data_IF_845478332635
#
_entry.id   IF_845478332635
#
_cell.length_a   1.000
_cell.length_b   1.000
_cell.length_c   1.000
_cell.angle_alpha   90.00
_cell.angle_beta   90.00
_cell.angle_gamma   90.00
#
_symmetry.space_group_name_H-M   'P 1'
#
loop_
_entity.id
_entity.type
_entity.pdbx_description
1 polymer ?
#
# COMPACT_ATOMS: atom_id res chain seq x y z
N UNK A 1 -1.91 -3.96 16.14
CA UNK A 1 -3.25 -3.41 15.26
C UNK A 1 -4.68 -3.95 15.80
N UNK A 2 -4.70 -5.15 16.62
CA UNK A 2 -6.36 -5.20 17.22
C UNK A 2 -6.83 -3.87 18.45
N UNK A 3 -6.04 -3.12 18.93
CA UNK A 3 -6.42 -1.73 19.76
C UNK A 3 -6.55 -0.58 18.50
N UNK A 4 -6.15 -0.40 17.57
CA UNK A 4 -6.04 0.72 16.57
C UNK A 4 -7.78 0.79 16.30
N UNK A 5 -8.42 -0.15 16.19
CA UNK A 5 -9.36 -0.20 15.69
C UNK A 5 -9.81 -0.37 13.91
N UNK A 6 -11.29 -0.07 13.68
CA UNK A 6 -11.66 0.27 11.96
C UNK A 6 -11.05 1.91 11.75
N UNK A 7 -10.93 1.52 10.75
CA UNK A 7 -10.65 3.31 9.76
C UNK A 7 -10.52 2.82 8.13
N UNK A 8 -11.15 3.40 7.19
CA UNK A 8 -11.45 3.30 5.89
C UNK A 8 -10.10 3.17 5.47
N UNK A 9 -9.19 4.38 5.92
CA UNK A 9 -7.51 4.36 4.57
C UNK A 9 -6.58 3.57 5.89
N UNK A 10 -6.82 2.62 6.48
CA UNK A 10 -5.93 1.95 7.27
C UNK A 10 -6.23 0.17 7.30
N UNK A 11 -5.54 -0.82 6.39
CA UNK A 11 -6.12 -1.95 6.56
C UNK A 11 -6.12 -2.53 7.67
N UNK A 12 -7.01 -3.58 8.09
CA UNK A 12 -8.49 -3.94 9.10
C UNK A 12 -7.73 -5.08 9.30
N UNK A 13 -7.66 -5.31 10.94
CA UNK A 13 -6.71 -6.58 10.58
C UNK A 13 -8.08 -7.54 11.37
N UNK A 14 -8.45 -8.68 10.66
CA UNK A 14 -9.55 -9.48 10.69
C UNK A 14 -9.35 -10.72 11.82
N UNK A 15 -8.00 -11.00 11.87
CA UNK A 15 -7.46 -12.29 12.91
C UNK A 15 -6.25 -12.75 12.67
N UNK A 16 -5.71 -13.88 13.58
CA UNK A 16 -4.51 -14.28 13.83
C UNK A 16 -4.36 -16.02 13.98
N UNK A 17 -3.54 -16.89 13.60
CA UNK A 17 -3.26 -17.91 14.18
C UNK A 17 -1.92 -18.31 14.60
N UNK A 18 -2.30 -18.51 16.11
CA UNK A 18 -0.81 -18.05 17.07
C UNK A 18 -0.55 -19.48 17.21
N UNK A 19 -1.40 -20.58 16.54
CA UNK A 19 -0.78 -21.99 17.09
C UNK A 19 -0.37 -22.60 16.41
N UNK A 20 0.57 -24.14 16.57
CA UNK A 20 0.93 -24.62 15.44
C UNK A 20 2.31 -24.15 14.57
N UNK A 21 2.95 -22.64 15.43
CA UNK A 21 4.23 -22.71 15.11
C UNK A 21 4.55 -21.42 14.46
N UNK A 22 3.67 -21.15 12.98
CA UNK A 22 4.38 -19.91 12.32
C UNK A 22 3.01 -19.59 12.75
N UNK A 23 3.54 -18.12 13.28
CA UNK A 23 2.41 -16.68 13.53
C UNK A 23 2.08 -16.32 12.11
N UNK A 24 0.54 -16.51 11.94
CA UNK A 24 -0.10 -15.83 10.66
C UNK A 24 -1.24 -14.62 11.23
N UNK A 25 -1.03 -13.46 10.10
CA UNK A 25 -2.26 -12.32 10.64
C UNK A 25 -3.14 -12.44 9.30
N UNK A 26 -4.24 -12.30 9.40
CA UNK A 26 -5.90 -12.04 8.26
C UNK A 26 -5.98 -10.32 8.39
N UNK A 27 -5.71 -10.25 7.27
CA UNK A 27 -6.14 -8.90 7.05
C UNK A 27 -6.48 -8.13 5.86
N UNK A 28 -7.07 -6.98 5.97
CA UNK A 28 -8.30 -7.24 4.54
C UNK A 28 -7.40 -6.89 3.14
N UNK A 29 -7.77 -7.45 2.21
CA UNK A 29 -7.25 -7.88 1.05
C UNK A 29 -6.80 -6.41 0.16
N UNK A 30 -5.84 -5.97 0.26
CA UNK A 30 -6.01 -4.71 -1.09
C UNK A 30 -5.40 -4.83 -2.56
N UNK A 31 -6.46 -4.94 -3.30
CA UNK A 31 -6.42 -5.52 -4.45
C UNK A 31 -5.41 -4.89 -5.83
N UNK A 32 -4.83 -3.26 -5.29
CA UNK A 32 -3.94 -2.63 -6.24
C UNK A 32 -2.49 -3.14 -5.75
N UNK A 33 -3.08 -3.68 -4.54
CA UNK A 33 -1.28 -3.72 -3.80
C UNK A 33 -0.23 -2.10 -2.94
N UNK A 34 0.48 -1.93 -3.30
CA UNK A 34 1.28 -1.19 -2.91
C UNK A 34 1.21 -0.05 -3.72
N UNK A 35 0.91 1.15 -2.94
CA UNK A 35 0.68 2.82 -3.33
C UNK A 35 2.41 2.88 -4.47
N UNK A 36 3.43 2.49 -4.36
CA UNK A 36 4.43 2.60 -4.90
C UNK A 36 4.90 1.78 -6.03
N UNK A 37 4.23 0.58 -6.54
CA UNK A 37 4.25 -0.14 -7.68
C UNK A 37 3.35 0.37 -8.25
N UNK A 38 1.92 0.30 -7.46
CA UNK A 38 0.42 1.62 -8.30
C UNK A 38 0.94 2.35 -9.31
N UNK A 39 1.68 3.27 -8.49
CA UNK A 39 2.46 4.26 -8.95
C UNK A 39 3.02 4.69 -10.26
N UNK A 40 4.11 3.80 -10.01
CA UNK A 40 5.23 3.30 -11.13
C UNK A 40 4.55 2.40 -12.06
N UNK A 41 3.21 1.50 -12.13
CA UNK A 41 3.06 0.88 -13.25
C UNK A 41 1.66 2.12 -14.12
N UNK A 42 1.17 3.46 -13.16
CA UNK A 42 0.63 4.44 -14.02
C UNK A 42 1.35 5.13 -14.53
N UNK A 43 2.84 5.38 -15.10
CA UNK A 43 3.81 6.04 -15.43
C UNK A 43 3.16 6.55 -16.82
N UNK A 44 2.98 7.74 -17.33
CA UNK A 44 2.69 7.30 -19.12
C UNK A 44 3.74 7.38 -19.30
N UNK A 45 4.42 6.48 -20.79
CA UNK A 45 5.11 5.72 -21.18
C UNK A 45 6.08 7.86 -21.97
N UNK A 46 6.76 7.97 -21.64
CA UNK A 46 7.23 9.57 -21.95
C UNK A 46 8.05 10.41 -20.86
N UNK A 47 7.43 10.03 -19.63
CA UNK A 47 8.22 10.99 -18.45
C UNK A 47 9.31 9.82 -18.01
N UNK A 48 10.15 9.19 -18.17
CA UNK A 48 11.39 8.51 -18.33
C UNK A 48 12.14 9.78 -18.92
N UNK A 49 12.33 10.71 -18.22
CA UNK A 49 13.87 11.14 -18.87
C UNK A 49 14.75 10.84 -18.98
N UNK A 50 15.44 10.77 -20.39
CA UNK A 50 16.83 9.95 -20.88
C UNK A 50 17.49 10.99 -19.76
N UNK A 51 18.07 9.73 -18.89
CA UNK A 51 19.72 10.21 -18.56
C UNK A 51 19.99 10.32 -17.10
N UNK A 52 18.89 10.30 -16.13
CA UNK A 52 18.79 9.98 -14.86
C UNK A 52 17.79 9.45 -14.19
N UNK A 53 19.34 8.39 -14.36
CA UNK A 53 19.47 6.74 -13.40
C UNK A 53 17.91 5.90 -13.97
N UNK A 54 18.18 4.93 -14.86
CA UNK A 54 17.48 3.87 -14.58
C UNK A 54 18.85 2.89 -14.86
N UNK A 55 19.59 2.00 -13.23
CA UNK A 55 19.50 0.93 -13.23
C UNK A 55 18.83 -0.25 -13.52
N UNK A 56 19.49 -0.85 -14.53
CA UNK A 56 18.72 -2.24 -14.86
C UNK A 56 18.57 -3.48 -13.45
N UNK A 57 18.80 -3.01 -12.57
CA UNK A 57 18.54 -4.51 -11.56
C UNK A 57 17.62 -3.88 -10.79
N UNK A 58 16.20 -3.94 -10.74
CA UNK A 58 14.95 -3.73 -10.51
C UNK A 58 14.26 -4.59 -11.32
N UNK A 59 14.68 -5.26 -12.03
CA UNK A 59 13.69 -6.62 -13.22
C UNK A 59 13.55 -7.27 -12.16
N UNK A 60 13.26 -7.39 -10.48
CA UNK A 60 12.09 -8.11 -10.33
C UNK A 60 11.21 -8.93 -11.17
N UNK A 61 11.21 -10.27 -11.31
CA UNK A 61 10.35 -10.79 -12.35
C UNK A 61 9.26 -10.69 -11.70
N UNK A 62 8.16 -9.50 -12.84
CA UNK A 62 6.64 -9.44 -12.42
C UNK A 62 6.43 -10.57 -13.59
N UNK A 63 6.32 -12.01 -12.91
CA UNK A 63 5.35 -13.34 -14.02
C UNK A 63 4.10 -12.34 -13.87
N UNK A 64 3.94 -12.30 -15.09
CA UNK A 64 2.80 -11.68 -15.41
C UNK A 64 1.61 -12.56 -15.65
N UNK A 65 1.35 -12.39 -14.01
CA UNK A 65 0.03 -13.24 -13.88
C UNK A 65 -0.89 -12.71 -14.69
N UNK A 66 -2.06 -13.26 -15.38
CA UNK A 66 -2.77 -12.76 -15.96
C UNK A 66 -4.03 -12.29 -15.22
N UNK A 67 -3.65 -10.91 -14.73
CA UNK A 67 -4.32 -10.30 -13.94
C UNK A 67 -5.68 -9.91 -14.33
N UNK A 68 -7.11 -10.20 -14.10
CA UNK A 68 -8.16 -9.05 -14.34
C UNK A 68 -8.37 -8.03 -14.26
N UNK A 69 -8.09 -7.59 -15.60
CA UNK A 69 -7.97 -6.01 -15.58
C UNK A 69 -9.55 -5.29 -16.00
N UNK A 70 -9.48 -4.84 -14.52
CA UNK A 70 -10.92 -3.99 -14.27
C UNK A 70 -10.73 -2.28 -15.13
N UNK A 71 -11.76 -1.83 -15.59
CA UNK A 71 -11.94 -1.01 -16.08
C UNK A 71 -11.27 0.28 -15.20
N UNK A 72 -10.97 -0.09 -13.60
CA UNK A 72 -10.30 0.98 -12.91
C UNK A 72 -9.00 0.93 -12.92
N UNK A 73 -8.62 0.02 -13.48
CA UNK A 73 -7.13 -0.45 -13.08
C UNK A 73 -6.31 -0.11 -14.63
N UNK A 74 -6.89 0.63 -15.90
CA UNK A 74 -7.03 0.80 -17.04
C UNK A 74 -6.63 2.55 -16.65
N UNK A 75 -7.99 3.05 -16.34
CA UNK A 75 -7.86 4.61 -16.06
C UNK A 75 -6.43 4.87 -15.81
N UNK A 76 -6.26 6.09 -16.24
CA UNK A 76 -4.94 7.06 -16.34
C UNK A 76 -5.04 7.76 -15.13
N UNK A 77 -3.90 8.17 -14.34
CA UNK A 77 -3.67 8.28 -13.00
C UNK A 77 -4.31 10.24 -13.18
N UNK A 78 -5.08 10.96 -12.76
CA UNK A 78 -4.99 12.24 -12.50
C UNK A 78 -4.18 12.92 -11.24
N UNK A 79 -3.79 14.45 -11.48
CA UNK A 79 -3.19 14.89 -10.05
C UNK A 79 -4.40 15.02 -9.39
N UNK A 80 -5.87 14.99 -9.03
CA UNK A 80 -6.82 14.75 -8.40
C UNK A 80 -6.46 13.72 -7.89
N UNK A 81 -6.45 12.27 -8.25
CA UNK A 81 -6.23 10.67 -7.61
C UNK A 81 -5.09 11.08 -6.67
N UNK A 82 -3.77 11.76 -6.96
CA UNK A 82 -2.74 11.76 -6.03
C UNK A 82 -2.99 12.52 -4.67
N UNK A 83 -4.08 13.92 -5.06
CA UNK A 83 -4.01 14.42 -4.11
C UNK A 83 -4.94 13.90 -3.12
N UNK A 84 -6.03 13.37 -3.47
CA UNK A 84 -6.70 11.98 -3.06
C UNK A 84 -6.14 10.85 -2.23
N UNK A 85 -5.36 10.65 -2.63
CA UNK A 85 -4.22 9.64 -2.29
C UNK A 85 -3.49 10.21 -0.40
N UNK A 86 -2.86 11.16 -1.11
CA UNK A 86 -2.26 12.36 0.04
C UNK A 86 -3.05 12.46 1.15
N UNK A 87 -4.54 12.83 0.91
CA UNK A 87 -5.30 13.47 1.80
C UNK A 87 -5.89 11.92 2.75
N UNK A 88 -6.09 10.63 1.88
CA UNK A 88 -6.25 9.46 2.45
C UNK A 88 -5.46 9.00 3.62
N UNK A 89 -3.98 9.21 3.01
CA UNK A 89 -2.80 8.80 3.89
C UNK A 89 -2.84 10.21 5.01
N UNK A 90 -2.98 11.18 5.01
CA UNK A 90 -3.44 12.18 6.09
C UNK A 90 -4.31 11.54 7.12
N UNK A 91 -5.38 11.44 6.55
CA UNK A 91 -6.79 10.78 7.51
C UNK A 91 -6.58 9.62 8.18
N UNK A 92 -6.08 8.55 7.50
CA UNK A 92 -5.31 7.24 8.44
C UNK A 92 -4.11 7.74 9.50
N UNK A 93 -3.16 8.83 9.19
CA UNK A 93 -2.40 9.24 10.11
C UNK A 93 -2.73 9.84 11.17
N UNK A 94 -3.79 11.13 11.19
CA UNK A 94 -4.56 11.04 12.05
C UNK A 94 -5.32 10.28 12.62
N UNK A 95 -6.03 9.40 12.58
CA UNK A 95 -6.96 8.40 12.69
C UNK A 95 -5.46 7.33 13.81
N UNK A 96 -4.62 7.08 13.25
CA UNK A 96 -3.43 6.33 14.25
C UNK A 96 -2.85 7.11 15.28
N UNK A 97 -2.45 8.59 15.17
CA UNK A 97 -2.13 9.35 16.02
C UNK A 97 -3.32 9.42 17.39
N UNK A 98 -4.34 9.96 16.84
CA UNK A 98 -5.39 9.40 17.66
C UNK A 98 -5.88 8.47 18.92
N UNK A 99 -5.58 7.89 17.83
CA UNK A 99 -5.46 5.76 19.16
C UNK A 99 -4.70 5.72 19.99
N UNK A 100 -3.25 6.89 19.88
CA UNK A 100 -2.44 6.76 20.72
C UNK A 100 -1.66 5.36 20.53
N UNK A 101 -1.20 5.37 19.09
CA UNK A 101 -0.41 4.01 19.14
C UNK A 101 1.20 4.61 19.91
N UNK A 102 1.29 4.63 20.93
CA UNK A 102 2.59 4.76 21.50
C UNK A 102 3.41 3.20 21.49
N UNK A 103 4.43 3.00 20.21
CA UNK A 103 5.36 2.09 20.19
C UNK A 103 5.86 2.61 21.67
N UNK A 104 5.35 1.49 22.54
CA UNK A 104 5.89 1.62 23.94
C UNK A 104 7.85 0.74 23.90
N UNK A 105 8.74 2.20 23.73
CA UNK A 105 9.70 1.40 23.77
C UNK A 105 10.25 0.95 25.02
N UNK A 106 10.22 -0.42 24.89
CA UNK A 106 10.79 -1.71 26.03
C UNK A 106 12.61 -0.94 26.70
N UNK A 107 12.06 0.07 27.56
CA UNK A 107 13.40 0.24 28.30
C UNK A 107 13.99 -1.19 28.77
N UNK A 108 15.31 -1.13 28.10
CA UNK A 108 16.06 -2.04 28.52
C UNK A 108 16.57 -1.46 29.88
#
# INVERSE_FOLDING_TARGET
MRMVGKHVNIISFLGCCTKGGQVMLIVEYAKYGNLRDYLRRKRPPGHALPGLYESPSDTDNYEQETIIIDDDYIRSLTTIDLILFCLQVASGMEYLHSKKVNIKKEKQ
#
